data_IF_550291971165
#
_entry.id   IF_550291971165
#
_cell.length_a   1.000
_cell.length_b   1.000
_cell.length_c   1.000
_cell.angle_alpha   90.00
_cell.angle_beta   90.00
_cell.angle_gamma   90.00
#
_symmetry.space_group_name_H-M   'P 1'
#
loop_
_entity.id
_entity.type
_entity.pdbx_description
1 polymer ?
#
# COMPACT_ATOMS: atom_id res chain seq x y z
N UNK A 1 26.19 -7.32 6.17
CA UNK A 1 24.67 -5.98 6.23
C UNK A 1 23.85 -6.30 6.71
N UNK A 2 23.30 -5.65 8.00
CA UNK A 2 21.91 -5.83 8.52
C UNK A 2 20.85 -5.30 7.47
N UNK A 3 20.12 -6.88 7.32
CA UNK A 3 18.63 -6.37 5.99
C UNK A 3 18.04 -5.37 6.86
N UNK A 4 17.59 -4.39 5.99
CA UNK A 4 17.09 -3.24 6.15
C UNK A 4 15.15 -3.42 6.70
N UNK A 5 14.88 -3.62 7.69
CA UNK A 5 13.89 -3.52 8.25
C UNK A 5 12.61 -2.81 7.65
N UNK A 6 12.71 -1.49 7.48
CA UNK A 6 12.33 -0.29 7.34
C UNK A 6 12.43 0.51 6.31
N UNK A 7 11.64 0.91 5.64
CA UNK A 7 11.73 1.98 4.41
C UNK A 7 12.01 3.26 5.06
N UNK A 8 12.85 3.80 4.18
CA UNK A 8 12.98 5.17 4.78
C UNK A 8 12.06 6.21 4.04
N UNK A 9 11.62 7.26 4.73
CA UNK A 9 10.43 8.17 4.08
C UNK A 9 10.76 9.07 3.04
N UNK A 10 9.88 9.02 1.70
CA UNK A 10 10.66 9.89 0.58
C UNK A 10 11.20 11.10 0.97
N UNK A 11 11.84 11.80 0.22
CA UNK A 11 12.49 12.85 0.41
C UNK A 11 11.50 14.36 0.77
N UNK A 12 10.34 14.48 -0.10
CA UNK A 12 9.64 15.39 0.33
C UNK A 12 8.64 14.87 1.66
N UNK A 13 8.57 14.28 2.27
CA UNK A 13 8.08 14.04 3.65
C UNK A 13 8.99 14.44 4.67
N UNK A 14 10.45 14.32 4.26
CA UNK A 14 11.81 14.83 5.43
C UNK A 14 11.51 16.14 5.22
N UNK A 15 11.15 16.81 4.10
CA UNK A 15 11.02 18.34 3.92
C UNK A 15 10.37 18.49 4.52
N UNK A 16 9.05 18.46 4.49
CA UNK A 16 7.83 18.65 4.59
C UNK A 16 6.99 18.78 6.21
N UNK A 17 7.04 19.63 7.03
CA UNK A 17 6.91 19.54 8.28
C UNK A 17 5.67 19.03 8.60
N UNK A 18 4.33 19.29 7.77
CA UNK A 18 3.25 18.59 8.14
C UNK A 18 3.08 17.21 7.59
N UNK A 19 4.01 16.84 7.23
CA UNK A 19 4.00 15.49 6.37
C UNK A 19 3.85 14.56 7.49
N UNK A 20 2.68 13.17 7.46
CA UNK A 20 3.03 12.29 8.20
C UNK A 20 2.52 10.78 7.16
N UNK A 21 2.83 9.89 8.02
CA UNK A 21 2.83 8.15 7.55
C UNK A 21 1.50 8.07 7.47
N UNK A 22 0.46 7.88 6.53
CA UNK A 22 -0.64 7.65 6.30
C UNK A 22 -1.03 6.12 6.89
N UNK A 23 0.12 5.19 5.73
CA UNK A 23 -0.36 3.44 5.87
C UNK A 23 1.35 3.19 5.94
N UNK A 24 1.35 2.05 6.43
CA UNK A 24 2.37 1.55 6.54
C UNK A 24 2.54 -0.28 7.00
N UNK A 25 2.54 -0.67 5.84
CA UNK A 25 2.28 -2.53 5.51
C UNK A 25 3.25 -3.26 6.10
N UNK A 26 2.97 -4.18 6.41
CA UNK A 26 4.09 -5.51 6.96
C UNK A 26 3.86 -6.49 6.77
N UNK A 27 5.06 -7.18 6.91
CA UNK A 27 4.89 -8.81 6.73
C UNK A 27 5.34 -9.34 8.20
N UNK A 28 4.69 -9.76 8.82
CA UNK A 28 5.30 -10.52 10.10
C UNK A 28 4.24 -11.39 10.33
N UNK A 29 5.26 -12.51 11.08
CA UNK A 29 4.71 -13.70 11.75
C UNK A 29 3.64 -14.43 10.39
N UNK A 30 4.40 -14.30 9.35
CA UNK A 30 3.71 -15.10 7.58
C UNK A 30 2.26 -14.32 7.48
N UNK A 31 1.68 -13.13 8.31
CA UNK A 31 0.56 -12.60 7.58
C UNK A 31 0.60 -10.78 7.16
N UNK A 32 -0.39 -10.26 7.41
CA UNK A 32 -0.10 -8.56 6.63
C UNK A 32 -0.36 -7.51 7.94
N UNK A 33 0.22 -6.68 8.21
CA UNK A 33 -0.13 -6.14 9.62
C UNK A 33 0.21 -4.94 9.07
N UNK A 34 -0.84 -3.75 9.02
CA UNK A 34 -1.37 -2.49 8.79
C UNK A 34 -1.43 -1.93 10.21
N UNK A 35 -0.45 -0.48 9.68
CA UNK A 35 -0.86 0.72 10.73
C UNK A 35 -1.32 1.71 10.30
N UNK A 36 -2.58 2.24 10.03
CA UNK A 36 -3.05 2.79 9.48
C UNK A 36 -3.23 4.49 10.34
N UNK A 37 -3.57 5.70 9.75
CA UNK A 37 -3.78 6.69 10.25
C UNK A 37 -5.03 7.25 9.99
N UNK A 38 -6.21 6.91 10.53
CA UNK A 38 -8.20 6.87 10.24
C UNK A 38 -8.27 8.20 9.88
N UNK A 39 -9.60 8.75 9.46
CA UNK A 39 -9.41 10.15 9.29
C UNK A 39 -9.43 11.21 8.65
N UNK A 40 -8.24 10.93 7.47
CA UNK A 40 -7.42 11.60 6.76
C UNK A 40 -8.86 12.61 5.93
N UNK A 41 -9.59 11.03 5.24
CA UNK A 41 -10.51 11.65 4.74
C UNK A 41 -11.67 10.90 4.47
N UNK A 42 -12.58 11.98 4.96
CA UNK A 42 -14.02 11.70 5.36
C UNK A 42 -14.65 10.77 4.13
N UNK A 43 -14.54 11.42 2.89
CA UNK A 43 -15.37 10.27 1.44
C UNK A 43 -14.63 9.19 1.32
N UNK A 44 -15.09 8.17 1.12
CA UNK A 44 -14.27 6.56 0.99
C UNK A 44 -13.62 6.86 -1.04
N UNK A 45 -14.54 7.70 -1.71
CA UNK A 45 -13.92 7.93 -3.13
C UNK A 45 -12.23 8.87 -3.24
N UNK A 46 -11.83 9.15 -1.96
CA UNK A 46 -10.36 9.88 -1.75
C UNK A 46 -9.47 8.24 -1.69
N UNK A 47 -9.91 7.49 -0.63
CA UNK A 47 -9.44 5.92 -0.31
C UNK A 47 -8.99 5.08 -1.71
N UNK A 48 -10.27 5.32 -2.20
CA UNK A 48 -9.81 4.65 -3.56
C UNK A 48 -9.25 5.11 -4.71
N UNK A 49 -9.06 6.58 -4.81
CA UNK A 49 -7.73 7.12 -5.76
C UNK A 49 -6.43 6.91 -5.29
N UNK A 50 -6.37 6.87 -3.72
CA UNK A 50 -5.22 6.62 -3.25
C UNK A 50 -4.95 5.31 -3.58
N UNK A 51 -5.55 4.22 -3.12
CA UNK A 51 -5.69 2.57 -3.58
C UNK A 51 -5.25 2.80 -4.99
N UNK A 52 -5.13 3.26 -6.05
CA UNK A 52 -5.26 3.41 -7.31
C UNK A 52 -3.97 3.62 -8.01
N UNK A 53 -3.70 4.63 -7.14
CA UNK A 53 -2.15 5.56 -7.43
C UNK A 53 -0.97 4.37 -6.41
N UNK A 54 -1.76 3.59 -5.72
CA UNK A 54 -0.64 2.85 -5.21
C UNK A 54 -0.34 1.66 -5.86
N UNK A 55 -1.82 1.29 -6.81
CA UNK A 55 -1.62 -0.05 -7.76
C UNK A 55 -0.71 0.59 -8.95
N UNK A 56 -0.82 1.42 -9.33
CA UNK A 56 0.31 2.04 -10.75
C UNK A 56 1.76 2.16 -9.70
N UNK A 57 1.57 2.76 -8.77
CA UNK A 57 3.64 2.70 -8.24
C UNK A 57 4.06 0.95 -8.03
N UNK A 58 3.49 -0.18 -7.86
CA UNK A 58 3.81 -1.05 -7.43
C UNK A 58 3.83 -1.37 -9.00
N UNK A 59 3.27 -1.40 -10.30
CA UNK A 59 3.24 -1.54 -11.13
C UNK A 59 4.51 -0.91 -11.84
N UNK A 60 5.34 0.25 -11.60
CA UNK A 60 6.36 0.62 -12.03
C UNK A 60 7.39 0.23 -11.39
N UNK A 61 7.28 0.50 -10.16
CA UNK A 61 8.51 -0.46 -9.45
C UNK A 61 8.61 -1.80 -9.71
N UNK A 62 7.65 -2.59 -9.81
CA UNK A 62 8.33 -4.30 -10.52
C UNK A 62 8.76 -3.96 -11.89
N UNK A 63 8.09 -3.11 -12.44
CA UNK A 63 8.79 -2.83 -14.07
C UNK A 63 10.00 -2.62 -14.34
N UNK A 64 10.50 -1.40 -13.23
CA UNK A 64 12.04 -1.38 -12.81
C UNK A 64 12.58 -2.07 -12.77
N UNK A 65 12.43 -3.24 -11.37
CA UNK A 65 13.07 -4.16 -10.97
C UNK A 65 13.50 -5.26 -12.40
N UNK A 66 12.31 -5.57 -13.05
CA UNK A 66 12.40 -6.65 -14.48
C UNK A 66 11.46 -6.01 -15.17
N UNK A 67 12.71 -5.40 -16.35
CA UNK A 67 12.24 -5.64 -17.85
C UNK A 67 11.37 -5.93 -18.51
N UNK A 68 11.03 -7.39 -18.65
CA UNK A 68 9.61 -8.39 -18.87
C UNK A 68 8.57 -7.87 -18.55
N UNK A 69 7.98 -7.14 -17.26
CA UNK A 69 7.16 -6.73 -17.28
C UNK A 69 6.03 -6.33 -18.59
N UNK A 70 5.05 -7.09 -18.99
CA UNK A 70 4.21 -6.15 -19.48
C UNK A 70 3.24 -5.56 -18.14
N UNK A 71 3.39 -3.89 -18.36
CA UNK A 71 2.96 -3.09 -17.11
C UNK A 71 1.26 -3.20 -16.91
N UNK A 72 0.66 -3.54 -18.38
CA UNK A 72 -0.78 -3.12 -18.32
C UNK A 72 -1.55 -4.51 -17.58
N UNK A 73 -0.69 -5.80 -18.19
CA UNK A 73 -0.98 -7.40 -18.00
C UNK A 73 -1.30 -7.01 -16.29
N UNK A 74 0.27 -6.95 -15.98
CA UNK A 74 0.73 -6.86 -14.71
C UNK A 74 -0.67 -5.94 -13.58
N UNK A 75 -0.95 -4.57 -14.16
CA UNK A 75 -2.43 -3.84 -13.66
C UNK A 75 -3.16 -4.96 -13.16
N UNK A 76 -3.78 -5.54 -14.47
CA UNK A 76 -4.61 -6.18 -14.89
C UNK A 76 -4.78 -7.01 -13.22
N UNK A 77 -3.53 -7.86 -13.38
CA UNK A 77 -3.49 -9.13 -12.17
C UNK A 77 -4.00 -8.31 -11.06
N UNK A 78 -3.28 -7.06 -10.76
CA UNK A 78 -3.41 -6.27 -9.44
C UNK A 78 -4.83 -6.25 -8.95
N UNK A 79 -5.33 -5.72 -10.07
CA UNK A 79 -7.16 -5.24 -10.11
C UNK A 79 -7.78 -6.72 -10.01
N UNK A 80 -7.52 -7.99 -10.76
CA UNK A 80 -8.23 -9.30 -10.49
C UNK A 80 -8.28 -9.50 -8.95
N UNK A 81 -6.80 -9.52 -8.27
CA UNK A 81 -6.67 -9.80 -7.17
C UNK A 81 -7.41 -8.70 -6.06
N UNK A 82 -7.64 -7.75 -6.12
CA UNK A 82 -8.18 -6.71 -5.32
C UNK A 82 -9.63 -6.87 -5.53
N UNK A 83 -10.29 -6.79 -6.72
CA UNK A 83 -11.95 -7.33 -6.97
C UNK A 83 -11.69 -8.50 -6.34
N UNK A 84 -11.47 -9.61 -6.25
CA UNK A 84 -11.78 -10.81 -5.94
C UNK A 84 -11.56 -11.04 -4.20
N UNK A 85 -10.74 -10.16 -3.64
CA UNK A 85 -10.56 -9.84 -2.42
C UNK A 85 -12.04 -9.38 -1.59
N UNK A 86 -12.29 -8.31 -2.43
CA UNK A 86 -13.43 -7.15 -1.94
C UNK A 86 -15.07 -8.04 -1.89
N UNK A 87 -14.66 -8.65 -2.75
CA UNK A 87 -15.78 -9.18 -3.24
C UNK A 87 -16.33 -10.66 -2.28
N UNK A 88 -15.27 -11.18 -1.88
CA UNK A 88 -14.87 -12.53 -0.70
C UNK A 88 -13.57 -12.72 0.09
N UNK A 89 -13.52 -11.82 0.51
CA UNK A 89 -12.49 -11.42 1.88
C UNK A 89 -12.25 -13.00 2.19
N UNK A 90 -10.51 -12.99 2.00
CA UNK A 90 -10.40 -14.22 2.57
C UNK A 90 -9.66 -13.91 4.23
N UNK A 91 -9.74 -12.88 4.80
CA UNK A 91 -9.04 -12.76 6.23
C UNK A 91 -10.02 -11.42 6.73
N UNK A 92 -10.73 -11.04 8.32
CA UNK A 92 -11.08 -10.18 8.66
C UNK A 92 -9.96 -8.88 9.21
N UNK A 93 -10.64 -7.67 8.91
CA UNK A 93 -10.68 -6.58 8.96
C UNK A 93 -10.64 -6.38 10.96
N UNK A 94 -9.50 -7.02 11.64
CA UNK A 94 -9.17 -6.88 13.28
C UNK A 94 -8.34 -5.59 13.39
N UNK A 95 -8.26 -5.13 14.61
CA UNK A 95 -7.16 -4.07 15.30
C UNK A 95 -7.79 -3.35 16.35
N UNK A 96 -7.01 -1.95 17.07
CA UNK A 96 -7.18 -1.72 18.20
C UNK A 96 -6.97 -0.40 17.39
N UNK A 97 -7.33 0.76 17.98
CA UNK A 97 -6.72 2.35 18.06
C UNK A 97 -6.06 2.67 19.13
N UNK A 98 -5.16 3.34 18.92
CA UNK A 98 -4.25 3.35 19.83
C UNK A 98 -3.92 4.51 19.42
N UNK A 99 -3.35 5.72 21.10
CA UNK A 99 -3.44 6.65 21.56
C UNK A 99 -2.00 7.55 21.67
#
# INVERSE_FOLDING_TARGET
>A
MAIQKYLDPPPAANRDKEAFELIRVWIAEQNQHVSLRPGVWQDGLYWGMMLADLAQHIVNAEAMSNKSIDRRKFLARIREGFDAEMDAPTDEAEGEITQ
#
